data_IF_226202089616
#
_entry.id   IF_226202089616
#
_cell.length_a   1.000
_cell.length_b   1.000
_cell.length_c   1.000
_cell.angle_alpha   90.00
_cell.angle_beta   90.00
_cell.angle_gamma   90.00
#
_symmetry.space_group_name_H-M   'P 1'
#
loop_
_entity.id
_entity.type
_entity.pdbx_description
1 polymer ?
#
# COMPACT_ATOMS: atom_id res chain seq x y z
N UNK A 1 3.59 32.97 -30.78
CA UNK A 1 3.75 32.70 -30.08
C UNK A 1 4.22 31.01 -29.82
N UNK A 2 5.06 30.70 -30.00
CA UNK A 2 5.58 28.99 -30.30
C UNK A 2 4.74 27.96 -28.54
N UNK A 3 4.13 27.46 -29.17
CA UNK A 3 3.44 26.16 -28.47
C UNK A 3 4.57 25.26 -28.31
N UNK A 4 4.75 25.18 -26.81
CA UNK A 4 5.77 24.53 -26.70
C UNK A 4 5.12 23.25 -26.37
N UNK A 5 5.47 22.09 -27.16
CA UNK A 5 4.93 20.82 -27.36
C UNK A 5 6.33 20.33 -26.60
N UNK A 6 5.95 20.11 -24.89
CA UNK A 6 7.24 19.24 -23.92
C UNK A 6 6.74 17.38 -24.57
N UNK A 7 7.69 17.50 -25.36
CA UNK A 7 7.08 15.92 -25.73
C UNK A 7 8.84 14.63 -25.34
N UNK A 8 9.48 15.41 -23.97
CA UNK A 8 10.10 14.36 -23.09
C UNK A 8 9.94 13.72 -22.35
N UNK A 9 10.19 12.31 -22.97
CA UNK A 9 9.43 11.10 -21.86
C UNK A 9 9.70 11.67 -20.41
N UNK A 10 8.96 11.62 -19.58
CA UNK A 10 9.23 11.66 -17.92
C UNK A 10 10.21 11.07 -17.26
N UNK A 11 10.64 12.08 -16.95
CA UNK A 11 12.03 11.57 -15.96
C UNK A 11 11.70 10.37 -14.79
N UNK A 12 12.89 9.46 -14.15
CA UNK A 12 12.35 8.28 -12.92
C UNK A 12 11.91 9.57 -12.14
N UNK A 13 12.12 10.17 -11.61
CA UNK A 13 12.01 11.37 -10.88
C UNK A 13 10.48 11.61 -10.90
N UNK A 14 10.38 12.32 -12.49
CA UNK A 14 8.86 12.92 -12.64
C UNK A 14 8.14 12.26 -12.15
N UNK A 15 7.82 10.49 -13.18
CA UNK A 15 7.34 9.18 -12.58
C UNK A 15 7.32 8.96 -11.18
N UNK A 16 7.98 8.97 -10.68
CA UNK A 16 8.04 8.51 -8.79
C UNK A 16 7.15 9.93 -7.84
N UNK A 17 7.52 11.24 -8.63
CA UNK A 17 6.39 12.32 -8.43
C UNK A 17 4.62 11.91 -8.58
N UNK A 18 4.70 11.99 -9.85
CA UNK A 18 2.81 11.77 -10.20
C UNK A 18 2.83 10.43 -9.55
N UNK A 19 3.39 9.22 -9.12
CA UNK A 19 2.73 8.29 -8.85
C UNK A 19 2.41 8.32 -7.37
N UNK A 20 3.40 9.21 -6.55
CA UNK A 20 2.75 9.53 -5.12
C UNK A 20 1.46 10.40 -5.24
N UNK A 21 1.67 11.43 -6.12
CA UNK A 21 0.01 12.31 -6.14
C UNK A 21 -1.03 10.52 -6.59
N UNK A 22 -1.19 10.75 -7.35
CA UNK A 22 -1.93 9.20 -8.03
C UNK A 22 -2.27 8.59 -6.42
N UNK A 23 -1.19 7.85 -5.54
CA UNK A 23 -1.40 7.24 -4.65
C UNK A 23 -2.32 7.77 -3.21
N UNK A 24 -1.60 9.29 -3.19
CA UNK A 24 -2.05 9.86 -2.28
C UNK A 24 -3.76 10.25 -2.73
N UNK A 25 -4.12 10.50 -3.77
CA UNK A 25 -5.73 11.07 -4.18
C UNK A 25 -6.46 9.34 -3.93
N UNK A 26 -5.90 8.24 -4.89
CA UNK A 26 -6.47 7.08 -4.17
C UNK A 26 -6.44 6.56 -2.59
N UNK A 27 -5.36 6.87 -1.52
CA UNK A 27 -5.34 6.60 -0.60
C UNK A 27 -6.55 7.57 0.43
N UNK A 28 -6.39 8.76 -0.39
CA UNK A 28 -7.32 9.53 0.63
C UNK A 28 -8.81 9.59 0.40
N UNK A 29 -9.09 8.53 -1.02
CA UNK A 29 -10.82 8.33 -0.99
C UNK A 29 -10.45 6.63 -0.33
N UNK A 30 -9.77 5.93 -0.37
CA UNK A 30 -9.67 4.54 0.47
C UNK A 30 -9.96 5.38 2.19
N UNK A 31 -9.40 6.28 2.41
CA UNK A 31 -9.49 6.73 4.08
C UNK A 31 -10.78 6.60 4.64
N UNK A 32 -11.82 7.39 3.42
CA UNK A 32 -12.95 7.78 3.63
C UNK A 32 -14.04 6.15 3.51
N UNK A 33 -13.48 5.58 2.53
CA UNK A 33 -13.95 3.95 2.48
C UNK A 33 -13.91 3.35 3.72
N UNK A 34 -12.74 3.50 4.56
CA UNK A 34 -12.01 2.33 5.69
C UNK A 34 -13.08 3.18 7.12
N UNK A 35 -13.08 4.73 7.44
CA UNK A 35 -13.52 5.51 8.42
C UNK A 35 -15.05 4.90 7.78
N UNK A 36 -15.78 5.22 6.73
CA UNK A 36 -17.23 4.07 7.02
C UNK A 36 -17.01 2.70 7.44
N UNK A 37 -16.25 1.91 7.09
CA UNK A 37 -15.99 0.33 7.65
C UNK A 37 -16.04 0.27 9.45
N UNK A 38 -15.27 1.26 9.59
CA UNK A 38 -14.74 1.47 11.50
C UNK A 38 -15.99 1.77 11.87
N UNK A 39 -16.62 2.85 11.68
CA UNK A 39 -17.90 3.56 11.83
C UNK A 39 -18.75 2.41 12.17
N UNK A 40 -19.00 1.46 11.20
CA UNK A 40 -20.47 0.16 10.88
C UNK A 40 -19.70 -0.15 12.13
N UNK A 41 -18.46 -0.50 12.26
CA UNK A 41 -18.22 -1.96 13.02
C UNK A 41 -18.24 -1.61 14.12
N UNK A 42 -18.00 -0.31 14.85
CA UNK A 42 -17.80 0.38 16.27
C UNK A 42 -19.53 -0.18 16.84
N UNK A 43 -20.18 0.12 16.12
CA UNK A 43 -22.06 0.47 16.39
C UNK A 43 -22.67 -0.87 15.81
N UNK A 44 -21.80 -2.25 15.62
CA UNK A 44 -22.91 -3.54 15.53
C UNK A 44 -22.87 -3.61 17.09
N UNK A 45 -24.20 -4.67 17.18
CA UNK A 45 -24.68 -4.81 18.08
C UNK A 45 -24.25 -6.12 18.40
N UNK A 46 -24.01 -6.29 19.85
CA UNK A 46 -23.16 -6.81 20.71
C UNK A 46 -21.70 -7.16 20.66
N UNK A 47 -21.09 -5.67 20.54
CA UNK A 47 -19.94 -5.30 20.37
C UNK A 47 -19.22 -5.71 21.88
N UNK A 48 -17.99 -6.56 22.11
CA UNK A 48 -17.59 -6.52 23.17
C UNK A 48 -16.92 -5.44 23.77
N UNK A 49 -16.56 -5.24 24.86
CA UNK A 49 -15.48 -4.24 25.23
C UNK A 49 -14.18 -3.99 24.88
N UNK A 50 -13.47 -5.44 24.95
CA UNK A 50 -12.29 -5.03 24.61
C UNK A 50 -11.89 -5.16 22.45
N UNK A 51 -13.00 -5.29 21.83
CA UNK A 51 -12.99 -5.04 20.72
C UNK A 51 -13.41 -3.44 19.64
N UNK A 52 -14.14 -3.29 20.97
CA UNK A 52 -14.20 -1.71 20.88
C UNK A 52 -13.54 -0.98 21.08
N UNK A 53 -12.43 -1.10 22.19
CA UNK A 53 -11.28 -0.79 22.78
C UNK A 53 -10.24 -0.44 21.46
N UNK A 54 -10.02 -2.14 20.28
CA UNK A 54 -9.23 -1.75 19.52
C UNK A 54 -9.70 -1.10 18.65
N UNK A 55 -11.11 -1.12 17.72
CA UNK A 55 -11.02 -0.12 16.68
C UNK A 55 -11.32 1.00 17.09
N UNK A 56 -11.42 1.69 18.21
CA UNK A 56 -11.27 3.03 18.49
C UNK A 56 -10.11 3.40 18.47
N UNK A 57 -8.93 2.63 18.99
CA UNK A 57 -7.67 2.78 18.02
C UNK A 57 -7.29 2.75 16.94
N UNK A 58 -7.70 1.96 16.56
CA UNK A 58 -7.72 1.91 14.59
C UNK A 58 -8.31 3.00 14.21
N UNK A 59 -9.75 3.65 14.90
CA UNK A 59 -9.93 4.66 14.82
C UNK A 59 -9.05 5.67 14.78
N UNK A 60 -8.26 6.34 15.95
CA UNK A 60 -7.67 7.13 16.20
C UNK A 60 -5.89 7.41 15.30
N UNK A 61 -6.01 5.62 14.53
CA UNK A 61 -4.67 5.72 13.93
C UNK A 61 -5.12 5.91 12.47
N UNK A 62 -6.05 6.52 11.82
CA UNK A 62 -7.07 6.25 10.58
C UNK A 62 -6.63 7.98 10.78
N UNK A 63 -7.39 8.76 11.55
CA UNK A 63 -7.59 10.12 11.76
C UNK A 63 -6.16 10.63 11.48
N UNK A 64 -5.02 10.15 12.27
CA UNK A 64 -3.75 10.91 12.81
C UNK A 64 -2.85 10.22 11.11
N UNK A 65 -3.26 9.29 10.22
CA UNK A 65 -2.33 9.05 9.20
C UNK A 65 -2.05 10.00 8.44
N UNK A 66 -0.49 10.45 8.29
CA UNK A 66 -0.12 11.43 7.22
C UNK A 66 -0.18 10.62 5.50
N UNK A 67 -1.19 10.99 4.96
CA UNK A 67 -1.46 10.25 3.57
C UNK A 67 -0.25 10.97 2.69
N UNK A 68 0.28 12.02 2.65
CA UNK A 68 1.96 11.83 1.59
C UNK A 68 3.11 10.85 2.26
N UNK A 69 2.78 10.47 3.26
CA UNK A 69 4.45 10.04 3.71
C UNK A 69 4.04 8.52 3.47
N UNK A 70 2.54 7.89 3.74
CA UNK A 70 1.68 6.72 3.61
C UNK A 70 2.69 6.18 2.32
N UNK A 71 1.61 7.69 1.40
CA UNK A 71 1.87 6.84 -0.05
C UNK A 71 3.23 7.08 -0.82
N UNK A 72 4.34 7.98 -0.13
CA UNK A 72 5.33 7.26 -0.53
C UNK A 72 6.45 6.43 0.00
N UNK A 73 5.78 5.95 1.34
CA UNK A 73 6.06 4.93 1.70
C UNK A 73 6.23 3.05 1.14
N UNK A 74 4.39 3.38 0.94
CA UNK A 74 3.73 2.66 0.15
C UNK A 74 4.38 2.02 -1.76
N UNK A 75 4.88 3.40 -1.82
CA UNK A 75 4.96 2.68 -2.91
C UNK A 75 6.70 2.21 -3.03
N UNK A 76 7.19 3.41 -2.29
CA UNK A 76 9.01 2.74 -2.44
C UNK A 76 9.15 1.17 -1.78
N UNK A 77 8.01 0.90 -0.74
CA UNK A 77 8.52 -0.39 -0.63
C UNK A 77 7.27 -1.69 -1.72
N UNK A 78 6.45 -0.77 -2.74
CA UNK A 78 6.10 -1.92 -3.44
C UNK A 78 7.20 -1.77 -4.53
N UNK A 79 7.79 -0.67 -4.99
CA UNK A 79 9.06 -0.64 -6.02
C UNK A 79 9.81 -1.57 -5.71
N UNK A 80 10.47 -1.59 -4.29
CA UNK A 80 11.65 -2.59 -3.66
C UNK A 80 11.24 -4.14 -3.83
N UNK A 81 10.25 -4.52 -3.54
CA UNK A 81 9.48 -6.24 -4.06
C UNK A 81 9.95 -6.23 -5.08
N UNK A 82 9.70 -5.51 -6.53
CA UNK A 82 10.31 -6.51 -7.60
C UNK A 82 11.90 -6.46 -7.62
N UNK A 83 12.57 -7.27 -7.45
CA UNK A 83 13.31 -7.83 -7.46
C UNK A 83 14.24 -7.36 -9.13
N UNK A 84 13.67 -6.88 -9.82
CA UNK A 84 14.30 -6.66 -10.85
C UNK A 84 14.64 -4.81 -10.65
N UNK A 85 13.89 -3.95 -10.20
CA UNK A 85 13.67 -3.23 -9.89
C UNK A 85 15.06 -2.38 -8.39
N UNK A 86 14.78 -3.21 -7.61
CA UNK A 86 15.69 -3.39 -6.65
C UNK A 86 17.04 -3.83 -7.01
N UNK A 87 17.54 -4.21 -8.01
CA UNK A 87 18.44 -4.76 -8.33
C UNK A 87 19.22 -3.46 -9.20
N UNK A 88 18.61 -2.74 -9.75
CA UNK A 88 18.68 -1.70 -10.91
C UNK A 88 19.48 -0.48 -10.42
N UNK A 89 20.93 -0.15 -10.90
CA UNK A 89 21.62 0.70 -10.28
C UNK A 89 21.38 1.94 -10.48
N UNK A 90 20.45 2.38 -11.64
CA UNK A 90 19.41 3.52 -11.54
C UNK A 90 18.35 3.94 -10.93
N UNK A 91 18.06 3.02 -9.66
CA UNK A 91 17.67 3.30 -8.61
C UNK A 91 18.12 4.08 -7.56
N UNK A 92 17.24 5.47 -7.53
CA UNK A 92 17.51 6.65 -6.28
C UNK A 92 18.15 5.48 -4.65
N UNK A 93 19.11 6.25 -4.52
CA UNK A 93 19.58 5.82 -2.88
C UNK A 93 18.11 5.82 -2.26
N UNK A 94 17.33 7.02 -2.07
CA UNK A 94 16.74 7.51 -1.34
C UNK A 94 15.18 6.28 -0.99
N UNK A 95 14.95 5.72 -2.08
CA UNK A 95 14.43 4.69 -2.28
C UNK A 95 14.71 3.05 -1.81
N UNK A 96 16.01 3.05 -1.98
CA UNK A 96 17.00 1.97 -1.55
C UNK A 96 16.97 1.90 0.06
N UNK A 97 16.76 2.86 0.24
CA UNK A 97 17.20 3.49 2.15
C UNK A 97 15.86 3.13 2.59
N UNK A 98 14.92 2.93 2.07
CA UNK A 98 13.58 2.20 2.46
C UNK A 98 12.84 4.12 3.08
N UNK A 99 11.93 4.00 4.01
CA UNK A 99 11.05 4.65 5.03
C UNK A 99 11.07 4.35 6.21
N UNK A 100 11.68 5.35 6.84
CA UNK A 100 12.11 4.99 8.62
C UNK A 100 10.28 4.45 9.14
N UNK A 101 11.10 3.58 9.95
CA UNK A 101 9.77 3.04 11.17
C UNK A 101 9.55 3.66 11.91
N UNK A 102 8.38 4.36 12.85
CA UNK A 102 8.33 4.61 13.48
C UNK A 102 8.32 3.64 14.46
N UNK A 103 9.14 3.81 15.88
CA UNK A 103 8.87 3.91 17.05
C UNK A 103 7.39 3.84 17.59
N UNK A 104 6.38 2.85 17.63
CA UNK A 104 5.16 2.48 17.88
C UNK A 104 4.93 1.19 19.30
N UNK A 105 4.36 1.28 20.32
CA UNK A 105 3.86 0.14 20.92
C UNK A 105 3.21 -0.88 20.16
N UNK A 106 3.37 -2.48 20.58
CA UNK A 106 2.84 -3.02 20.12
C UNK A 106 0.98 -3.01 19.75
N UNK A 107 0.78 -2.29 20.53
CA UNK A 107 -0.58 -2.32 20.03
C UNK A 107 -0.84 -1.39 18.92
N UNK A 108 0.13 -0.08 19.10
CA UNK A 108 -0.67 1.06 18.08
C UNK A 108 0.00 0.31 17.03
N UNK A 109 1.25 -0.56 16.51
CA UNK A 109 1.78 -1.10 15.40
C UNK A 109 0.76 -1.73 15.09
N UNK A 110 -0.10 -2.68 16.11
CA UNK A 110 -1.25 -3.61 15.13
C UNK A 110 -2.19 -2.91 14.45
N UNK A 111 -2.82 -2.02 15.55
CA UNK A 111 -3.74 -0.89 14.85
C UNK A 111 -3.28 -0.21 13.42
N UNK A 112 -2.04 0.57 13.28
CA UNK A 112 -1.67 1.14 12.27
C UNK A 112 -1.27 -0.49 11.02
N UNK A 113 -1.13 -1.74 11.33
CA UNK A 113 -0.89 -2.52 10.11
C UNK A 113 -2.53 -2.46 9.48
N UNK A 114 -3.55 -2.93 10.86
CA UNK A 114 -4.58 -3.33 9.95
C UNK A 114 -5.19 -2.11 9.42
N UNK A 115 -4.69 -0.77 9.89
CA UNK A 115 -5.49 0.20 8.76
C UNK A 115 -4.75 0.71 8.00
N UNK A 116 -3.61 -0.13 7.66
CA UNK A 116 -2.94 0.26 6.31
C UNK A 116 -2.92 -0.72 5.57
N UNK A 117 -3.03 -1.95 5.77
CA UNK A 117 -3.75 -3.38 5.05
C UNK A 117 -4.73 -2.78 4.14
N UNK A 118 -6.00 -2.06 5.30
CA UNK A 118 -7.55 -1.93 4.88
C UNK A 118 -7.36 -0.66 3.21
N UNK A 119 -6.40 -0.13 3.56
CA UNK A 119 -6.09 1.00 2.74
C UNK A 119 -5.81 0.17 1.28
N UNK A 120 -4.45 -0.21 1.47
CA UNK A 120 -3.65 -1.01 0.72
C UNK A 120 -4.37 -1.77 -0.25
N UNK A 121 -5.42 -2.31 0.37
CA UNK A 121 -6.02 -3.95 -0.01
C UNK A 121 -7.01 -3.01 -1.25
N UNK A 122 -7.83 -2.05 -0.87
CA UNK A 122 -8.52 -1.07 -1.97
C UNK A 122 -8.09 -1.36 -3.77
N UNK A 123 -8.91 -2.26 -4.13
CA UNK A 123 -8.86 -1.58 -5.71
C UNK A 123 -7.91 -0.77 -6.56
N UNK A 124 -8.81 0.92 -6.31
CA UNK A 124 -8.10 1.82 -6.56
C UNK A 124 -6.53 2.08 -6.18
N UNK A 125 -6.37 1.75 -5.03
CA UNK A 125 -5.04 1.49 -4.29
C UNK A 125 -3.97 0.73 -5.28
N UNK A 126 -3.72 -0.28 -5.42
CA UNK A 126 -3.79 -1.80 -6.01
C UNK A 126 -3.48 -1.07 -7.44
N UNK A 127 -4.76 -0.38 -7.74
CA UNK A 127 -4.38 -0.01 -9.28
C UNK A 127 -3.22 0.69 -9.96
N UNK A 128 -3.32 1.96 -8.53
CA UNK A 128 -2.12 2.66 -9.04
C UNK A 128 -0.98 2.28 -8.97
N UNK A 129 -0.38 1.53 -7.89
CA UNK A 129 0.29 0.76 -7.76
C UNK A 129 1.07 0.17 -8.73
N UNK A 130 -0.02 -0.99 -9.68
CA UNK A 130 0.55 -1.98 -10.51
C UNK A 130 1.16 -0.54 -11.94
N UNK A 131 0.28 0.25 -12.07
CA UNK A 131 0.73 1.07 -13.02
C UNK A 131 2.13 1.72 -12.80
N UNK A 132 2.39 1.86 -11.61
CA UNK A 132 3.29 2.62 -10.89
C UNK A 132 4.89 1.71 -11.02
N UNK A 133 4.63 0.49 -10.52
CA UNK A 133 5.79 -0.42 -10.83
C UNK A 133 5.53 -0.84 -12.65
N UNK A 134 5.09 -0.80 -13.27
CA UNK A 134 4.82 -0.83 -14.86
C UNK A 134 5.66 0.30 -15.62
N UNK A 135 5.26 1.37 -15.23
CA UNK A 135 5.87 2.68 -15.76
C UNK A 135 7.51 2.79 -15.03
N UNK A 136 7.66 2.62 -13.86
CA UNK A 136 8.84 2.45 -13.80
C UNK A 136 10.02 1.20 -13.90
N UNK A 137 9.43 0.12 -13.94
CA UNK A 137 9.82 -0.67 -15.01
C UNK A 137 10.38 -0.75 -16.05
N UNK A 138 9.70 0.18 -16.95
CA UNK A 138 9.81 0.80 -18.43
C UNK A 138 11.05 1.40 -18.47
N UNK A 139 10.92 2.93 -17.51
CA UNK A 139 12.00 3.61 -17.30
C UNK A 139 13.57 2.99 -17.18
N UNK A 140 13.31 2.11 -16.05
CA UNK A 140 14.88 1.26 -15.86
C UNK A 140 14.76 0.62 -16.84
N UNK A 141 14.20 0.22 -18.08
CA UNK A 141 14.66 -1.31 -19.06
C UNK A 141 14.74 -2.70 -18.10
N UNK A 142 14.06 -2.90 -17.35
CA UNK A 142 13.87 -4.03 -16.46
C UNK A 142 12.21 -4.51 -16.89
N UNK A 143 12.38 -6.23 -16.86
CA UNK A 143 11.13 -7.22 -16.25
C UNK A 143 10.17 -6.64 -16.03
N UNK A 144 8.70 -6.24 -16.18
CA UNK A 144 7.55 -5.75 -16.02
C UNK A 144 7.20 -7.52 -15.07
N UNK A 145 6.43 -7.19 -13.48
CA UNK A 145 6.65 -8.51 -13.06
C UNK A 145 5.35 -9.26 -13.89
N UNK A 146 5.16 -10.22 -14.28
CA UNK A 146 3.59 -10.81 -14.37
C UNK A 146 2.46 -10.67 -13.64
N UNK A 147 1.32 -9.92 -13.37
CA UNK A 147 0.28 -10.06 -12.45
C UNK A 147 -0.01 -11.17 -12.86
N UNK A 148 0.53 -12.43 -11.66
CA UNK A 148 -0.11 -13.66 -12.03
C UNK A 148 0.44 -14.56 -11.07
N UNK A 149 0.90 -14.78 -9.82
CA UNK A 149 1.79 -15.83 -9.02
C UNK A 149 2.31 -14.91 -7.95
N UNK A 150 0.79 -14.44 -7.37
CA UNK A 150 0.83 -13.83 -5.73
C UNK A 150 -0.48 -15.12 -4.80
N UNK A 151 0.23 -16.06 -4.98
CA UNK A 151 -0.40 -16.92 -3.16
C UNK A 151 -2.02 -17.15 -3.44
N UNK A 152 -2.16 -18.16 -4.33
CA UNK A 152 -3.03 -19.48 -3.94
C UNK A 152 -2.56 -20.56 -2.99
N UNK A 153 -2.14 -20.11 -1.80
CA UNK A 153 -1.63 -21.18 -0.43
C UNK A 153 -2.81 -21.98 -0.22
N UNK A 154 -3.29 -22.92 -0.58
CA UNK A 154 -4.48 -24.15 -0.49
C UNK A 154 -4.58 -24.14 1.14
N UNK A 155 -5.52 -23.47 2.20
CA UNK A 155 -5.96 -23.87 3.11
C UNK A 155 -6.58 -25.46 3.14
N UNK A 156 -5.94 -26.54 2.32
CA UNK A 156 -5.76 -27.93 2.62
C UNK A 156 -5.93 -28.33 3.70
N UNK A 157 -6.62 -27.59 4.88
CA UNK A 157 -6.32 -28.41 6.08
C UNK A 157 -7.70 -30.25 6.27
N UNK A 158 -6.78 -31.02 5.65
CA UNK A 158 -6.79 -32.25 5.74
C UNK A 158 -6.06 -32.82 7.33
N UNK A 159 -7.39 -33.45 8.05
CA UNK A 159 -7.04 -34.23 8.90
C UNK A 159 -8.38 -34.44 9.93
N UNK A 160 -9.37 -35.34 9.88
CA UNK A 160 -9.13 -36.86 9.92
C UNK A 160 -10.20 -37.91 9.79
N UNK A 161 -10.31 -38.46 9.13
CA UNK A 161 -11.34 -39.72 9.36
C UNK A 161 -10.38 -40.71 10.25
N UNK A 162 -10.96 -41.58 11.12
CA UNK A 162 -10.24 -42.12 11.76
C UNK A 162 -11.80 -43.28 11.86
N UNK A 163 -11.77 -44.03 10.88
CA UNK A 163 -12.60 -45.55 11.46
C UNK A 163 -11.40 -46.42 11.53
N UNK A 164 -11.48 -47.57 12.86
CA UNK A 164 -11.09 -48.20 12.97
C UNK A 164 -11.33 -48.86 14.39
#
# INVERSE_FOLDING_TARGET
>A
MSKRKRNSEPTLQDQLTNSQDDLFRALKAAKGFERQRLSKRLHEAGITPDKQERLEREVAVLKSLELHQTARAHLFSSLLKVKAIAASTDLPDEIRAGVPRPELSEEERSALHNVTSGLYNRKPVKDVVDRAVGSVCRILGVPVPSKGEAGEEGQARGCGGSAG
#
